data_IF_652675259785
#
_entry.id   IF_652675259785
#
_cell.length_a   1.000
_cell.length_b   1.000
_cell.length_c   1.000
_cell.angle_alpha   90.00
_cell.angle_beta   90.00
_cell.angle_gamma   90.00
#
_symmetry.space_group_name_H-M   'P 1'
#
loop_
_entity.id
_entity.type
_entity.pdbx_description
1 polymer ?
#
# COMPACT_ATOMS: atom_id res chain seq x y z
N UNK A 1 -17.72 -10.42 -36.12
CA UNK A 1 -16.33 -10.45 -35.05
C UNK A 1 -16.41 -9.27 -34.02
N UNK A 2 -16.97 -9.66 -32.87
CA UNK A 2 -16.41 -8.24 -32.27
C UNK A 2 -15.28 -8.32 -31.64
N UNK A 3 -14.10 -6.90 -31.54
CA UNK A 3 -13.23 -6.71 -31.16
C UNK A 3 -13.37 -7.07 -29.41
N UNK A 4 -12.55 -8.08 -28.58
CA UNK A 4 -12.50 -8.03 -27.41
C UNK A 4 -11.63 -7.18 -27.38
N UNK A 5 -11.46 -6.25 -26.55
CA UNK A 5 -11.10 -4.80 -25.97
C UNK A 5 -9.58 -5.55 -25.02
N UNK A 6 -9.00 -5.49 -25.18
CA UNK A 6 -7.92 -5.70 -24.56
C UNK A 6 -7.57 -5.38 -22.51
N UNK A 7 -8.30 -6.57 -22.22
CA UNK A 7 -8.41 -6.18 -20.13
C UNK A 7 -7.38 -6.34 -20.45
N UNK A 8 -6.45 -5.38 -19.53
CA UNK A 8 -5.15 -5.06 -18.72
C UNK A 8 -5.17 -5.42 -17.73
N UNK A 9 -4.76 -6.87 -17.22
CA UNK A 9 -4.79 -7.69 -16.12
C UNK A 9 -4.04 -7.36 -14.97
N UNK A 10 -4.25 -7.21 -13.89
CA UNK A 10 -3.19 -6.30 -13.00
C UNK A 10 -3.49 -5.91 -11.48
N UNK A 11 -2.52 -6.47 -10.77
CA UNK A 11 -2.61 -6.90 -9.31
C UNK A 11 -2.78 -5.40 -8.49
N UNK A 12 -3.71 -5.68 -7.50
CA UNK A 12 -4.24 -3.96 -7.11
C UNK A 12 -3.49 -3.82 -5.90
N UNK A 13 -2.75 -2.91 -5.46
CA UNK A 13 -2.48 -2.21 -4.57
C UNK A 13 -3.40 -1.41 -3.59
N UNK A 14 -3.45 -1.52 -1.91
CA UNK A 14 -4.93 -1.71 -1.85
C UNK A 14 -3.95 -0.72 -0.25
N UNK A 15 -4.95 -0.36 0.09
CA UNK A 15 -4.27 0.47 1.88
C UNK A 15 -5.10 -0.53 2.77
N UNK A 16 -4.03 -1.19 3.61
CA UNK A 16 -4.14 -2.45 4.38
C UNK A 16 -4.90 -2.06 5.54
N UNK A 17 -5.95 -3.06 6.14
CA UNK A 17 -6.15 -3.33 7.70
C UNK A 17 -5.17 -3.74 8.50
N UNK A 18 -4.68 -3.20 9.06
CA UNK A 18 -3.45 -3.98 9.79
C UNK A 18 -4.10 -4.17 11.37
N UNK A 19 -5.41 -3.86 11.94
CA UNK A 19 -6.68 -3.52 12.84
C UNK A 19 -7.76 -3.46 12.51
N UNK A 20 -8.99 -4.30 13.36
CA UNK A 20 -10.27 -3.81 13.53
C UNK A 20 -10.43 -2.51 13.53
N UNK A 21 -10.31 -1.52 13.63
CA UNK A 21 -9.86 -0.18 14.36
C UNK A 21 -8.95 0.55 13.49
N UNK A 22 -8.84 0.14 12.32
CA UNK A 22 -7.38 0.62 11.79
C UNK A 22 -8.21 1.47 10.48
N UNK A 23 -8.44 2.62 10.50
CA UNK A 23 -9.77 3.38 9.34
C UNK A 23 -9.36 3.99 8.34
N UNK A 24 -7.81 4.73 8.48
CA UNK A 24 -7.46 4.68 7.11
C UNK A 24 -5.71 5.59 7.56
N UNK A 25 -5.26 5.47 6.32
CA UNK A 25 -3.80 5.78 6.34
C UNK A 25 -3.16 6.94 5.33
N UNK A 26 -1.87 7.51 5.22
CA UNK A 26 -1.68 8.18 4.51
C UNK A 26 -0.33 8.36 4.41
N UNK A 27 -0.16 8.18 2.45
CA UNK A 27 1.02 8.36 2.12
C UNK A 27 2.33 9.33 2.83
N UNK A 28 3.52 8.98 3.62
CA UNK A 28 3.93 9.70 3.86
C UNK A 28 5.56 9.64 2.80
N UNK A 29 6.11 8.67 2.34
CA UNK A 29 7.26 8.46 1.52
C UNK A 29 6.95 7.46 0.57
N UNK A 30 7.33 7.54 -0.69
CA UNK A 30 7.06 6.93 -1.73
C UNK A 30 8.72 6.38 -1.87
N UNK A 31 8.69 4.79 -1.90
CA UNK A 31 9.91 4.77 -2.48
C UNK A 31 10.49 3.95 -3.84
N UNK A 32 9.11 3.65 -4.55
CA UNK A 32 9.06 3.16 -5.87
C UNK A 32 8.18 4.45 -6.26
N UNK A 33 8.39 4.54 -7.60
CA UNK A 33 7.04 5.32 -8.67
C UNK A 33 7.16 4.81 -9.88
N UNK A 34 5.87 5.52 -10.82
CA UNK A 34 5.06 5.06 -11.44
C UNK A 34 5.91 4.68 -12.42
N UNK A 35 5.93 3.23 -13.19
CA UNK A 35 6.51 2.75 -14.20
C UNK A 35 8.23 2.23 -13.60
N UNK A 36 8.39 2.14 -12.59
CA UNK A 36 9.31 1.51 -12.34
C UNK A 36 8.90 0.09 -11.90
N UNK A 37 10.03 -0.62 -12.07
CA UNK A 37 10.27 -2.20 -12.20
C UNK A 37 10.50 -2.33 -10.40
N UNK A 38 10.01 -3.28 -10.22
CA UNK A 38 9.75 -3.95 -8.67
C UNK A 38 9.83 -5.77 -8.76
N UNK A 39 10.35 -6.18 -7.92
CA UNK A 39 10.66 -7.19 -7.77
C UNK A 39 9.89 -7.47 -6.21
N UNK A 40 10.09 -8.98 -6.61
CA UNK A 40 9.06 -9.57 -5.16
C UNK A 40 9.81 -8.97 -3.53
N UNK A 41 9.16 -8.64 -2.52
CA UNK A 41 9.97 -7.94 -1.01
C UNK A 41 10.14 -7.03 -1.31
N UNK A 42 9.90 -5.96 -3.04
CA UNK A 42 10.54 -4.91 -3.23
C UNK A 42 9.90 -3.93 -2.28
N UNK A 43 10.04 -2.72 -1.69
CA UNK A 43 9.80 -1.40 -0.99
C UNK A 43 9.15 -0.75 -1.85
N UNK A 44 7.65 -0.37 -1.58
CA UNK A 44 6.72 0.67 -2.38
C UNK A 44 6.67 1.96 -2.01
N UNK A 45 6.16 1.60 -0.62
CA UNK A 45 6.07 3.19 0.30
C UNK A 45 5.82 2.47 2.08
N UNK A 46 6.06 4.28 2.28
CA UNK A 46 5.65 4.01 3.94
C UNK A 46 4.40 5.24 3.87
N UNK A 47 3.33 4.10 4.87
CA UNK A 47 2.07 4.97 5.08
C UNK A 47 2.43 5.54 6.70
N UNK A 48 1.56 6.56 6.94
CA UNK A 48 1.14 6.36 8.40
C UNK A 48 0.39 6.29 8.96
N UNK A 49 -0.28 5.35 9.54
CA UNK A 49 -1.85 5.02 10.23
C UNK A 49 -2.38 6.28 11.01
N UNK A 50 -3.80 6.01 10.43
CA UNK A 50 -4.59 6.50 11.46
C UNK A 50 -4.19 6.53 13.16
N UNK A 51 -4.54 6.93 13.80
CA UNK A 51 -4.35 7.03 15.02
C UNK A 51 -4.87 5.92 15.88
N UNK A 52 -6.29 5.52 15.87
CA UNK A 52 -7.43 4.77 16.10
C UNK A 52 -6.47 3.13 15.64
N UNK A 53 -5.36 2.86 14.90
CA UNK A 53 -4.95 1.52 14.95
C UNK A 53 -4.46 1.27 16.13
N UNK A 54 -4.17 2.02 17.07
CA UNK A 54 -3.65 1.39 18.39
C UNK A 54 -4.88 1.72 18.92
N UNK A 55 -5.58 0.45 19.90
CA UNK A 55 -6.85 0.54 20.50
C UNK A 55 -6.79 1.44 21.89
N UNK A 56 -5.66 1.78 22.45
CA UNK A 56 -5.63 2.61 23.59
C UNK A 56 -4.28 3.13 23.45
N UNK A 57 -4.78 4.55 23.70
CA UNK A 57 -3.74 5.45 23.41
C UNK A 57 -2.70 5.46 24.83
N UNK A 58 -2.54 4.71 25.84
CA UNK A 58 -1.57 4.48 26.85
C UNK A 58 -0.56 3.36 26.46
N UNK A 59 -0.79 3.04 24.99
CA UNK A 59 0.20 1.82 24.73
C UNK A 59 1.35 2.78 24.32
N UNK A 60 0.80 4.12 23.88
CA UNK A 60 1.90 5.16 23.25
C UNK A 60 3.09 5.64 23.99
N UNK A 61 4.26 5.32 22.94
CA UNK A 61 5.49 5.22 23.69
C UNK A 61 5.83 7.22 24.25
N UNK A 62 5.08 7.98 22.82
CA UNK A 62 5.25 9.43 23.14
C UNK A 62 3.79 10.11 22.40
N UNK A 63 3.06 11.13 23.15
CA UNK A 63 2.18 11.69 22.61
C UNK A 63 2.01 11.76 21.48
N UNK A 64 2.71 12.36 20.41
CA UNK A 64 3.11 12.43 19.38
C UNK A 64 3.38 11.17 18.36
N UNK A 65 3.63 9.96 19.09
CA UNK A 65 4.12 9.11 18.15
C UNK A 65 2.80 8.87 16.87
N UNK A 66 3.50 8.75 15.68
CA UNK A 66 2.83 8.42 14.57
C UNK A 66 3.78 6.54 14.05
N UNK A 67 2.14 6.19 13.89
CA UNK A 67 2.20 4.69 13.66
C UNK A 67 2.66 4.52 12.11
N UNK A 68 3.84 4.26 11.80
CA UNK A 68 3.85 3.96 10.53
C UNK A 68 3.54 2.55 9.84
N UNK A 69 3.54 2.29 8.65
CA UNK A 69 3.57 1.50 7.78
C UNK A 69 4.28 1.03 6.89
N UNK A 70 5.03 0.26 6.34
CA UNK A 70 6.04 -0.21 5.28
C UNK A 70 4.89 -1.40 4.24
N UNK A 71 5.25 -1.22 3.21
CA UNK A 71 4.51 -1.63 2.25
C UNK A 71 5.35 -2.34 0.93
N UNK A 72 5.44 -3.70 0.59
CA UNK A 72 6.50 -4.17 0.10
C UNK A 72 5.08 -5.02 -0.73
N UNK A 73 5.28 -5.40 -1.95
CA UNK A 73 5.23 -5.94 -2.85
C UNK A 73 5.65 -7.59 -2.73
N UNK A 74 4.41 -8.42 -2.67
CA UNK A 74 4.90 -9.87 -2.90
C UNK A 74 5.89 -10.15 -4.70
N UNK A 75 5.29 -9.73 -5.38
CA UNK A 75 5.34 -10.52 -6.99
C UNK A 75 6.58 -8.79 -7.66
N UNK A 76 7.08 -9.73 -8.68
CA UNK A 76 7.50 -8.87 -9.77
C UNK A 76 6.63 -8.30 -10.62
N UNK A 77 6.89 -6.99 -10.93
CA UNK A 77 6.13 -6.23 -11.78
C UNK A 77 6.42 -4.84 -12.53
N UNK A 78 5.34 -3.70 -12.52
CA UNK A 78 6.33 -2.62 -13.01
C UNK A 78 4.61 -2.01 -12.44
N UNK A 79 4.73 -0.83 -11.50
CA UNK A 79 4.19 -0.29 -10.70
C UNK A 79 3.16 0.74 -11.59
N UNK A 80 2.17 0.75 -11.70
CA UNK A 80 0.88 1.43 -12.52
C UNK A 80 -0.14 2.50 -11.60
N UNK A 81 -0.33 3.14 -12.34
CA UNK A 81 -2.01 3.81 -11.65
C UNK A 81 -1.83 4.53 -10.22
N UNK A 82 -0.75 4.62 -10.02
CA UNK A 82 -1.02 5.04 -8.91
C UNK A 82 -1.39 6.70 -8.32
N UNK A 83 -2.58 6.58 -7.65
CA UNK A 83 -3.72 7.83 -7.89
C UNK A 83 -3.43 8.66 -6.63
N UNK A 84 -2.38 8.39 -5.75
CA UNK A 84 -2.10 9.11 -4.50
C UNK A 84 -0.56 9.20 -4.85
N UNK A 85 -0.01 10.15 -5.24
CA UNK A 85 1.46 10.64 -4.15
C UNK A 85 1.91 11.00 -2.42
N UNK A 86 1.29 11.30 -2.23
CA UNK A 86 1.43 11.90 -0.45
C UNK A 86 0.62 12.93 -0.25
N UNK A 87 0.12 12.88 1.53
CA UNK A 87 -0.43 14.04 2.39
C UNK A 87 -1.80 13.66 2.61
N UNK A 88 -2.59 13.17 1.66
CA UNK A 88 -3.95 12.69 1.82
C UNK A 88 -4.29 11.72 3.24
N UNK A 89 -4.96 11.71 4.13
CA UNK A 89 -5.99 10.42 4.24
C UNK A 89 -6.91 9.91 3.58
N UNK A 90 -6.38 7.98 3.40
CA UNK A 90 -7.06 7.14 2.43
C UNK A 90 -7.72 6.37 3.23
N UNK A 91 -9.30 5.94 3.34
CA UNK A 91 -9.39 4.64 3.62
C UNK A 91 -8.95 3.50 3.50
N UNK A 92 -8.95 2.68 4.77
CA UNK A 92 -8.70 1.49 4.38
C UNK A 92 -9.43 1.02 3.43
N UNK A 93 -8.77 -0.05 2.90
CA UNK A 93 -9.18 -0.80 1.38
C UNK A 93 -9.51 -0.10 -0.26
N UNK A 94 -8.79 0.81 0.22
CA UNK A 94 -8.90 1.87 -0.88
C UNK A 94 -7.82 0.99 -1.72
N UNK A 95 -8.20 1.32 -3.28
CA UNK A 95 -7.01 1.21 -4.19
C UNK A 95 -6.21 1.67 -4.37
N UNK A 96 -5.18 2.17 -4.20
CA UNK A 96 -4.07 3.03 -4.42
C UNK A 96 -3.42 2.62 -5.60
N UNK A 97 -2.87 1.88 -6.41
CA UNK A 97 -2.07 1.45 -7.43
C UNK A 97 -2.40 0.07 -7.83
N UNK A 98 -0.88 -0.19 -8.93
CA UNK A 98 -1.42 -1.41 -9.53
C UNK A 98 0.00 -2.44 -9.77
N UNK A 99 0.46 -3.33 -9.44
CA UNK A 99 1.77 -3.92 -10.38
C UNK A 99 1.46 -4.60 -11.10
N UNK A 100 1.67 -4.52 -12.26
CA UNK A 100 1.95 -5.59 -13.50
C UNK A 100 2.69 -6.40 -13.69
N UNK A 101 2.40 -7.59 -13.68
CA UNK A 101 4.00 -8.51 -14.16
C UNK A 101 3.22 -9.32 -15.82
N UNK A 102 2.66 -8.46 -16.34
CA UNK A 102 2.18 -9.06 -17.66
C UNK A 102 1.84 -10.18 -18.08
N UNK A 103 0.97 -11.27 -17.06
CA UNK A 103 0.63 -12.27 -16.94
C UNK A 103 -0.78 -12.35 -16.70
N UNK A 104 -1.36 -13.33 -17.30
CA UNK A 104 -2.93 -13.08 -16.92
C UNK A 104 -3.68 -13.75 -16.01
N UNK A 105 -3.30 -12.89 -14.39
CA UNK A 105 -3.48 -13.95 -13.38
C UNK A 105 -5.19 -13.51 -12.91
N UNK A 106 -6.22 -14.55 -12.51
CA UNK A 106 -7.16 -14.43 -11.36
C UNK A 106 -6.85 -14.68 -10.29
N UNK A 107 -6.51 -13.53 -9.35
CA UNK A 107 -6.38 -13.22 -8.32
C UNK A 107 -6.21 -12.24 -7.55
N UNK A 108 -6.86 -11.79 -6.03
CA UNK A 108 -6.93 -11.16 -4.91
C UNK A 108 -5.33 -11.18 -4.98
N UNK A 109 -4.75 -9.94 -3.88
CA UNK A 109 -3.95 -9.09 -3.64
C UNK A 109 -2.48 -9.64 -2.83
N UNK A 110 -1.39 -9.29 -3.48
CA UNK A 110 -0.20 -9.78 -2.66
C UNK A 110 0.84 -8.21 -2.14
N UNK A 111 0.14 -7.70 -1.08
CA UNK A 111 1.37 -7.11 -0.44
C UNK A 111 1.28 -7.79 1.13
N UNK A 112 2.52 -7.34 1.78
CA UNK A 112 2.57 -7.30 3.23
C UNK A 112 2.93 -6.33 3.76
N UNK A 113 2.61 -5.89 4.95
CA UNK A 113 2.24 -4.77 5.39
C UNK A 113 3.08 -4.90 7.24
N UNK A 114 4.32 -3.94 7.42
CA UNK A 114 4.35 -4.56 8.73
C UNK A 114 4.57 -2.61 9.44
N UNK A 115 4.80 -2.94 11.08
CA UNK A 115 4.52 -1.64 11.43
C UNK A 115 6.20 -0.90 11.90
N UNK A 116 6.09 -0.16 11.34
CA UNK A 116 7.82 0.52 11.70
C UNK A 116 7.72 1.52 12.34
N UNK A 117 9.01 1.12 13.00
CA UNK A 117 9.22 2.47 13.46
C UNK A 117 10.72 3.27 13.14
N UNK A 118 10.76 4.24 12.76
CA UNK A 118 11.51 5.10 12.52
C UNK A 118 12.49 4.85 13.46
N UNK A 119 13.81 4.33 13.07
CA UNK A 119 15.62 3.89 14.12
C UNK A 119 15.62 5.28 13.71
N UNK A 120 15.97 6.04 14.72
CA UNK A 120 16.85 7.42 14.79
C UNK A 120 18.46 7.13 13.99
#
# INVERSE_FOLDING_TARGET
MRACLITQLSKRLTIPRLSPTHTSSRIVRLLSFPNDSVESYDPIMILECSSDLRADPADRVTPDEKLLMFIETCDEGVLKDLNDHGGNWIDVGTSIGIVDDGDPVDGDWLWEAYLHNEED
#
